data_IF_365966813123
#
_entry.id   IF_365966813123
#
_cell.length_a   1.000
_cell.length_b   1.000
_cell.length_c   1.000
_cell.angle_alpha   90.00
_cell.angle_beta   90.00
_cell.angle_gamma   90.00
#
_symmetry.space_group_name_H-M   'P 1'
#
loop_
_entity.id
_entity.type
_entity.pdbx_description
1 polymer ?
#
# COMPACT_ATOMS: atom_id res chain seq x y z
N UNK A 1 45.19 -5.85 68.04
CA UNK A 1 44.63 -6.48 67.76
C UNK A 1 43.89 -6.28 66.19
N UNK A 2 44.21 -6.93 65.57
CA UNK A 2 44.49 -7.51 64.04
C UNK A 2 42.88 -7.27 63.28
N UNK A 3 42.28 -6.64 62.51
CA UNK A 3 40.90 -7.43 61.87
C UNK A 3 41.11 -6.56 60.67
N UNK A 4 41.90 -6.08 59.41
CA UNK A 4 41.50 -6.88 58.39
C UNK A 4 40.31 -6.22 57.54
N UNK A 5 39.97 -6.42 56.78
CA UNK A 5 39.46 -5.72 55.08
C UNK A 5 38.56 -5.98 54.76
N UNK A 6 37.45 -5.11 54.28
CA UNK A 6 36.78 -5.52 53.35
C UNK A 6 36.55 -4.20 52.65
N UNK A 7 36.76 -3.89 51.33
CA UNK A 7 36.53 -3.04 50.12
C UNK A 7 35.07 -3.05 49.94
N UNK A 8 34.64 -1.32 50.41
CA UNK A 8 33.13 -1.32 49.85
C UNK A 8 33.30 -0.82 48.23
N UNK A 9 33.44 -1.38 47.66
CA UNK A 9 32.87 -0.99 45.73
C UNK A 9 31.51 -1.83 45.55
N UNK A 10 30.75 -0.67 46.11
CA UNK A 10 29.24 -0.68 45.53
C UNK A 10 28.83 -0.44 44.31
N UNK A 11 29.13 -1.20 43.33
CA UNK A 11 28.64 -1.66 41.87
C UNK A 11 27.58 -0.61 41.60
N UNK A 12 27.92 0.37 40.73
CA UNK A 12 27.47 1.08 39.66
C UNK A 12 26.55 0.12 38.87
N UNK A 13 25.50 -0.02 38.89
CA UNK A 13 24.44 -0.93 38.20
C UNK A 13 24.10 -0.03 37.17
N UNK A 14 25.00 0.13 35.99
CA UNK A 14 24.56 0.71 34.61
C UNK A 14 23.25 0.18 34.37
N UNK A 15 21.99 0.26 34.34
CA UNK A 15 20.69 -0.60 33.92
C UNK A 15 20.83 0.55 32.16
N UNK A 16 21.78 -0.22 31.45
CA UNK A 16 22.09 -0.09 30.13
C UNK A 16 20.50 -0.44 29.75
N UNK A 17 19.37 0.43 29.09
CA UNK A 17 18.22 -0.63 28.66
C UNK A 17 19.02 -1.09 26.89
N UNK A 18 18.61 -2.30 27.62
CA UNK A 18 18.81 -3.44 26.15
C UNK A 18 17.65 -3.24 25.36
N UNK A 19 18.03 -2.20 24.49
CA UNK A 19 17.30 -2.33 23.29
C UNK A 19 17.73 -3.29 22.81
N UNK A 20 16.64 -4.53 23.07
CA UNK A 20 16.25 -5.55 21.84
C UNK A 20 16.44 -5.23 20.70
N UNK A 21 16.94 -5.22 20.07
CA UNK A 21 16.99 -5.41 18.21
C UNK A 21 15.90 -6.36 17.85
N UNK A 22 14.96 -6.10 17.43
CA UNK A 22 14.33 -6.82 16.78
C UNK A 22 15.08 -7.54 15.72
N UNK A 23 15.13 -8.71 15.72
CA UNK A 23 15.34 -10.08 14.57
C UNK A 23 14.63 -9.23 13.59
N UNK A 24 15.23 -9.17 12.41
CA UNK A 24 14.74 -8.84 11.15
C UNK A 24 14.15 -10.09 10.66
N UNK A 25 13.69 -10.71 10.79
CA UNK A 25 12.75 -12.43 9.89
C UNK A 25 12.40 -11.78 8.89
N UNK A 26 13.10 -12.15 7.90
CA UNK A 26 12.25 -12.19 6.77
C UNK A 26 11.97 -13.34 6.12
N UNK A 27 10.44 -13.47 5.69
CA UNK A 27 9.55 -14.50 5.46
C UNK A 27 9.23 -14.20 3.79
N UNK A 28 9.62 -15.18 3.32
CA UNK A 28 8.92 -15.36 1.43
C UNK A 28 8.08 -15.79 1.49
N UNK A 29 6.98 -14.70 1.03
CA UNK A 29 5.24 -15.06 0.60
C UNK A 29 5.04 -14.95 -0.69
N UNK A 30 4.40 -16.19 -1.25
CA UNK A 30 4.02 -16.32 -2.36
C UNK A 30 2.60 -15.28 -2.86
N UNK A 31 2.59 -14.67 -3.78
CA UNK A 31 1.36 -14.01 -3.72
C UNK A 31 1.27 -13.47 -5.49
N UNK A 32 -0.05 -14.09 -5.75
CA UNK A 32 -0.13 -13.93 -7.27
C UNK A 32 0.03 -11.99 -7.79
N UNK A 33 -0.09 -12.17 -9.26
CA UNK A 33 0.35 -10.53 -9.45
C UNK A 33 -0.57 -9.31 -9.13
N UNK A 34 -1.74 -9.95 -9.28
CA UNK A 34 -3.03 -9.16 -8.72
C UNK A 34 -2.77 -8.87 -7.43
N UNK A 35 -2.79 -9.35 -6.67
CA UNK A 35 -2.29 -9.44 -5.19
C UNK A 35 -1.87 -8.29 -4.53
N UNK A 36 -0.42 -8.57 -5.74
CA UNK A 36 0.77 -7.56 -5.41
C UNK A 36 0.58 -6.11 -5.81
N UNK A 37 -0.61 -5.94 -7.12
CA UNK A 37 -0.91 -4.60 -7.81
C UNK A 37 -1.47 -4.25 -6.59
N UNK A 38 -3.05 -4.64 -5.91
CA UNK A 38 -3.98 -4.49 -4.96
C UNK A 38 -2.93 -3.90 -3.72
N UNK A 39 -1.85 -4.42 -2.88
CA UNK A 39 -1.36 -4.60 -1.85
C UNK A 39 -0.87 -2.94 -2.09
N UNK A 40 -0.17 -2.35 -3.58
CA UNK A 40 0.57 -1.42 -3.66
C UNK A 40 -0.79 -0.10 -3.52
N UNK A 41 -1.84 -0.28 -4.02
CA UNK A 41 -2.85 0.34 -4.58
C UNK A 41 -3.80 0.60 -3.02
N UNK A 42 -3.29 -0.59 -2.49
CA UNK A 42 -4.20 -0.30 -1.06
C UNK A 42 -4.32 1.12 -0.13
N UNK A 43 -3.50 1.73 -0.34
CA UNK A 43 -3.76 3.45 0.54
C UNK A 43 -4.38 4.20 0.16
N UNK A 44 -4.40 4.04 -1.46
CA UNK A 44 -5.27 4.90 -2.55
C UNK A 44 -6.50 4.59 -2.22
N UNK A 45 -6.81 2.92 -2.92
CA UNK A 45 -8.26 2.72 -2.46
C UNK A 45 -8.70 2.79 -1.19
N UNK A 46 -8.06 2.77 -0.57
CA UNK A 46 -8.60 3.60 0.99
C UNK A 46 -8.98 4.63 1.08
N UNK A 47 -7.96 5.86 0.69
CA UNK A 47 -8.57 6.98 0.48
C UNK A 47 -9.75 7.37 -0.39
N UNK A 48 -9.66 6.76 -1.18
CA UNK A 48 -11.20 7.01 -2.81
C UNK A 48 -12.30 6.36 -2.01
N UNK A 49 -12.03 4.54 -1.11
CA UNK A 49 -13.35 4.99 -0.37
C UNK A 49 -13.95 5.59 0.55
N UNK A 50 -13.11 5.79 1.70
CA UNK A 50 -13.24 7.08 2.87
C UNK A 50 -13.92 8.49 1.91
N UNK A 51 -13.33 9.24 1.12
CA UNK A 51 -14.05 10.21 1.07
C UNK A 51 -14.65 10.33 -0.09
N UNK A 52 -15.64 8.66 -0.99
CA UNK A 52 -16.81 9.25 -1.86
C UNK A 52 -18.06 8.02 -0.65
N UNK A 53 -17.48 7.75 0.25
CA UNK A 53 -18.49 6.48 1.09
C UNK A 53 -18.19 6.76 2.40
N UNK A 54 -17.65 7.31 2.98
CA UNK A 54 -17.45 7.97 4.66
C UNK A 54 -15.89 7.16 5.15
N UNK A 55 -16.16 7.80 6.54
CA UNK A 55 -14.54 7.11 7.07
C UNK A 55 -15.43 5.64 7.77
N UNK A 56 -16.66 5.29 8.13
CA UNK A 56 -17.50 3.89 8.47
C UNK A 56 -17.15 3.21 7.15
N UNK A 57 -16.90 2.84 6.53
CA UNK A 57 -16.75 1.60 4.86
C UNK A 57 -16.04 0.88 5.09
N UNK A 58 -15.80 -0.10 4.90
CA UNK A 58 -14.82 -1.28 5.34
C UNK A 58 -15.18 -1.97 3.43
N UNK A 59 -13.64 -2.16 3.10
CA UNK A 59 -13.49 -2.24 1.49
C UNK A 59 -12.89 -3.81 1.24
N UNK A 60 -13.32 -4.49 0.39
CA UNK A 60 -12.70 -5.65 0.10
C UNK A 60 -11.71 -5.40 -1.45
N UNK A 61 -11.04 -6.45 -1.92
CA UNK A 61 -10.86 -6.42 -3.67
C UNK A 61 -11.64 -7.38 -4.06
N UNK A 62 -12.44 -7.32 -5.09
CA UNK A 62 -13.13 -8.49 -5.92
C UNK A 62 -12.18 -8.85 -6.80
N UNK A 63 -11.78 -7.99 -8.19
CA UNK A 63 -11.22 -8.31 -9.07
C UNK A 63 -10.73 -7.20 -9.88
N UNK A 64 -9.29 -7.17 -10.36
CA UNK A 64 -8.84 -6.51 -11.98
C UNK A 64 -10.04 -6.24 -12.71
N UNK A 65 -10.77 -5.44 -13.06
CA UNK A 65 -11.42 -5.50 -14.16
C UNK A 65 -10.51 -4.84 -15.27
N UNK A 66 -9.65 -4.07 -15.81
CA UNK A 66 -8.73 -4.02 -16.68
C UNK A 66 -7.39 -3.18 -15.93
N UNK A 67 -6.65 -3.64 -17.22
CA UNK A 67 -5.25 -2.34 -17.32
C UNK A 67 -4.69 -1.88 -18.46
N UNK A 68 -4.89 -0.65 -18.64
CA UNK A 68 -4.69 -0.34 -20.12
C UNK A 68 -3.42 0.07 -20.38
N UNK A 69 -2.23 -0.02 -21.16
CA UNK A 69 -1.25 0.94 -21.22
C UNK A 69 -1.76 1.88 -21.93
N UNK A 70 -1.77 2.92 -21.83
CA UNK A 70 -1.78 4.43 -22.49
C UNK A 70 -0.11 5.10 -22.75
N UNK A 71 -0.32 5.09 -23.91
CA UNK A 71 0.93 5.81 -25.12
C UNK A 71 0.73 7.34 -25.42
N UNK A 72 1.59 7.98 -25.37
CA UNK A 72 1.22 9.50 -25.63
C UNK A 72 2.59 9.97 -26.41
N UNK A 73 2.34 10.40 -27.51
CA UNK A 73 3.55 10.33 -28.22
C UNK A 73 3.39 12.23 -28.68
N UNK A 74 4.17 12.99 -28.23
CA UNK A 74 4.32 13.93 -28.63
C UNK A 74 5.55 14.29 -29.59
N UNK A 75 6.14 15.18 -30.29
CA UNK A 75 7.09 16.10 -31.32
C UNK A 75 8.45 15.14 -30.51
N UNK A 76 8.74 15.37 -29.15
CA UNK A 76 10.32 15.27 -28.99
C UNK A 76 9.98 14.80 -27.47
N UNK A 77 8.87 14.02 -27.19
CA UNK A 77 8.56 13.19 -25.69
C UNK A 77 7.32 12.23 -25.72
N UNK A 78 8.01 11.16 -25.43
CA UNK A 78 6.87 9.69 -25.32
C UNK A 78 6.49 10.28 -23.40
N UNK A 79 5.37 9.65 -23.50
CA UNK A 79 5.19 9.23 -21.94
C UNK A 79 3.87 8.04 -22.20
N UNK A 80 4.31 7.44 -20.70
CA UNK A 80 3.37 6.26 -20.68
C UNK A 80 2.78 6.14 -19.47
N UNK A 81 1.37 5.43 -19.48
CA UNK A 81 1.18 5.64 -18.16
C UNK A 81 -0.03 4.04 -17.92
N UNK A 82 -0.27 3.34 -16.87
CA UNK A 82 -1.47 2.41 -16.99
C UNK A 82 -2.54 3.16 -16.30
N UNK A 83 -3.86 2.95 -16.72
CA UNK A 83 -4.81 3.25 -16.29
C UNK A 83 -5.70 1.66 -16.37
N UNK A 84 -5.72 1.75 -14.40
CA UNK A 84 -6.16 0.61 -13.95
C UNK A 84 -7.21 0.87 -13.30
N UNK A 85 -8.38 -0.08 -13.81
CA UNK A 85 -9.61 0.23 -12.83
C UNK A 85 -9.21 -1.35 -11.95
N UNK A 86 -10.36 -1.00 -10.69
CA UNK A 86 -10.43 -2.47 -9.67
C UNK A 86 -11.52 -2.39 -9.31
N UNK A 87 -12.48 -3.59 -9.57
CA UNK A 87 -14.02 -3.79 -8.68
C UNK A 87 -13.49 -4.10 -7.16
N UNK A 88 -14.42 -3.40 -6.47
CA UNK A 88 -14.09 -3.58 -5.16
C UNK A 88 -15.72 -3.75 -4.58
N UNK A 89 -15.68 -4.34 -3.19
CA UNK A 89 -16.74 -4.61 -2.61
C UNK A 89 -16.57 -3.59 -1.35
N UNK A 90 -17.45 -2.86 -1.15
CA UNK A 90 -17.81 -1.99 -0.20
C UNK A 90 -19.46 -2.44 0.90
N UNK A 91 -19.03 -1.87 2.08
CA UNK A 91 -19.44 -2.54 3.14
C UNK A 91 -19.60 -1.49 4.35
N UNK A 92 -20.90 -0.64 4.61
CA UNK A 92 -21.31 0.24 5.27
C UNK A 92 -21.84 -0.27 6.60
N UNK A 93 -20.88 0.01 8.06
CA UNK A 93 -21.40 -1.06 8.96
C UNK A 93 -22.20 -0.13 9.78
N UNK A 94 -22.97 1.38 9.80
CA UNK A 94 -23.96 2.04 9.91
C UNK A 94 -25.05 1.86 9.64
N UNK A 95 -25.33 0.92 8.27
CA UNK A 95 -26.26 0.58 7.62
C UNK A 95 -26.92 -0.41 7.52
N UNK A 96 -28.24 -0.58 8.29
CA UNK A 96 -28.59 -2.03 8.62
C UNK A 96 -29.17 -3.41 7.28
N UNK A 97 -29.12 -2.13 6.20
CA UNK A 97 -28.84 -2.48 4.95
C UNK A 97 -27.40 -3.53 4.63
N UNK A 98 -27.29 -4.39 5.23
CA UNK A 98 -26.07 -5.13 5.25
C UNK A 98 -25.54 -5.76 3.77
N UNK A 99 -25.86 -5.26 2.80
CA UNK A 99 -25.61 -5.85 1.36
C UNK A 99 -24.14 -5.05 1.04
N UNK A 100 -23.20 -6.04 1.25
CA UNK A 100 -21.69 -5.76 -0.21
C UNK A 100 -22.55 -5.40 -1.07
N UNK A 101 -21.85 -3.90 -1.36
CA UNK A 101 -22.48 -3.41 -2.96
C UNK A 101 -20.91 -3.63 -3.31
N UNK A 102 -21.53 -3.48 -4.86
CA UNK A 102 -20.31 -3.55 -5.65
C UNK A 102 -19.94 -2.24 -6.52
N UNK A 103 -18.44 -1.44 -6.22
CA UNK A 103 -17.93 -0.48 -6.51
C UNK A 103 -16.64 -0.70 -7.85
N UNK A 104 -16.64 0.07 -8.84
CA UNK A 104 -15.44 0.44 -9.35
C UNK A 104 -14.72 1.44 -8.90
N UNK A 105 -13.64 1.48 -8.66
CA UNK A 105 -11.82 2.68 -8.34
C UNK A 105 -11.17 2.68 -9.63
N UNK A 106 -10.76 3.95 -10.14
CA UNK A 106 -9.83 3.79 -11.36
C UNK A 106 -8.50 4.78 -11.03
N UNK A 107 -7.55 4.26 -11.25
CA UNK A 107 -6.22 4.95 -11.01
C UNK A 107 -5.18 5.25 -12.48
N UNK A 108 -4.51 6.30 -12.73
CA UNK A 108 -3.44 6.10 -13.59
C UNK A 108 -2.34 5.96 -12.69
N UNK A 109 -1.48 4.94 -12.94
CA UNK A 109 -0.35 4.47 -12.20
C UNK A 109 0.98 4.83 -13.41
N UNK A 110 1.78 5.65 -13.08
CA UNK A 110 2.72 5.90 -14.01
C UNK A 110 4.06 5.81 -13.02
N UNK A 111 4.87 4.52 -13.26
CA UNK A 111 6.46 4.01 -12.58
C UNK A 111 7.01 4.68 -12.91
N UNK A 112 7.12 6.01 -13.44
CA UNK A 112 8.26 6.39 -13.90
C UNK A 112 9.52 5.81 -14.44
N UNK A 113 9.56 4.85 -14.42
CA UNK A 113 10.50 3.50 -14.58
C UNK A 113 10.00 2.66 -15.55
N UNK A 114 10.47 2.40 -16.46
CA UNK A 114 9.89 0.72 -17.89
C UNK A 114 10.31 -0.18 -16.86
N UNK A 115 8.97 -0.69 -16.69
CA UNK A 115 9.47 -2.33 -16.25
C UNK A 115 9.65 -3.33 -17.81
N UNK A 116 10.12 -2.23 -18.41
CA UNK A 116 10.39 -3.74 -20.16
C UNK A 116 11.81 -3.26 -20.35
N UNK A 117 12.35 -2.04 -20.21
CA UNK A 117 13.57 -1.98 -20.81
C UNK A 117 14.81 -2.48 -19.92
N UNK A 118 15.58 -3.41 -20.30
CA UNK A 118 17.22 -4.20 -20.19
C UNK A 118 17.66 -2.90 -19.44
N UNK A 119 17.37 -2.04 -20.13
CA UNK A 119 18.94 -0.97 -19.96
C UNK A 119 18.40 0.61 -19.72
N UNK A 120 17.62 0.43 -18.47
CA UNK A 120 17.18 1.61 -17.68
C UNK A 120 17.64 0.75 -16.23
N UNK A 121 18.64 1.15 -15.59
CA UNK A 121 18.59 1.03 -13.91
C UNK A 121 17.57 1.59 -13.48
N UNK A 122 16.91 0.30 -12.91
CA UNK A 122 15.76 0.52 -12.51
C UNK A 122 15.99 1.26 -10.95
N UNK A 123 14.87 2.67 -10.97
CA UNK A 123 15.18 3.79 -10.52
C UNK A 123 13.84 3.20 -9.34
N UNK A 124 14.30 3.50 -7.90
CA UNK A 124 13.86 3.63 -6.42
C UNK A 124 11.91 3.47 -6.76
N UNK A 125 11.67 2.68 -6.19
CA UNK A 125 9.77 2.30 -5.99
C UNK A 125 9.52 3.30 -5.67
N UNK A 126 10.25 4.20 -4.93
CA UNK A 126 9.26 5.66 -4.35
C UNK A 126 9.45 7.12 -5.64
N UNK A 127 9.47 6.24 -7.11
CA UNK A 127 9.62 6.95 -8.22
C UNK A 127 7.85 6.72 -8.98
N UNK A 128 7.07 5.58 -8.21
CA UNK A 128 5.79 5.18 -8.81
C UNK A 128 4.88 6.64 -8.67
N UNK A 129 3.73 7.45 -9.76
CA UNK A 129 3.13 8.05 -9.26
C UNK A 129 1.63 7.49 -9.29
N UNK A 130 0.72 7.65 -8.41
CA UNK A 130 -0.75 6.93 -8.42
C UNK A 130 -1.38 8.39 -8.18
N UNK A 131 -2.15 8.05 -9.50
CA UNK A 131 -3.54 9.30 -9.17
C UNK A 131 -4.54 8.68 -9.54
N UNK A 132 -5.31 9.22 -8.47
CA UNK A 132 -7.26 8.58 -8.69
C UNK A 132 -7.62 9.42 -9.73
N UNK A 133 -8.56 8.67 -10.23
CA UNK A 133 -9.67 8.99 -11.28
C UNK A 133 -10.63 9.37 -11.60
N UNK A 134 -11.35 7.83 -10.80
CA UNK A 134 -12.49 7.92 -10.51
C UNK A 134 -13.37 6.58 -9.78
N UNK A 135 -14.31 7.14 -9.19
CA UNK A 135 -15.24 6.19 -8.59
C UNK A 135 -16.70 5.66 -9.40
N UNK A 136 -17.19 4.74 -9.19
CA UNK A 136 -18.26 4.19 -9.80
C UNK A 136 -19.17 3.54 -9.06
N UNK A 137 -20.06 3.99 -8.50
CA UNK A 137 -21.44 3.53 -7.22
C UNK A 137 -22.39 2.47 -8.83
N UNK A 138 -22.01 1.12 -8.06
CA UNK A 138 -22.90 0.22 -9.53
C UNK A 138 -24.41 -0.08 -8.54
N UNK A 139 -24.74 0.28 -7.67
CA UNK A 139 -25.45 0.28 -6.60
C UNK A 139 -27.02 1.49 -6.91
N UNK A 140 -26.25 2.61 -7.24
CA UNK A 140 -27.03 4.14 -7.28
C UNK A 140 -27.85 4.37 -8.56
N UNK A 141 -28.00 2.81 -9.59
CA UNK A 141 -28.33 3.01 -10.53
C UNK A 141 -29.94 2.30 -11.10
N UNK A 142 -30.15 2.16 -10.08
CA UNK A 142 -31.57 1.75 -9.87
C UNK A 142 -32.70 2.49 -10.24
#
# INVERSE_FOLDING_TARGET
MKIKIALLFILFIVLTPHVSAEELTSKEIYAAPEEVLVDMLHPYITEAVKKECGDNVTWSFERVKNIHLMVEHMKNKSRRWYEVSLTIRTMNEDNEADAWQIDTVTFNIDPKTYFGSSDVKRKSLKEVSVQFIDYIHHHDKN
#
